data_IF_357601303872
#
_entry.id   IF_357601303872
#
_cell.length_a   1.000
_cell.length_b   1.000
_cell.length_c   1.000
_cell.angle_alpha   90.00
_cell.angle_beta   90.00
_cell.angle_gamma   90.00
#
_symmetry.space_group_name_H-M   'P 1'
#
loop_
_entity.id
_entity.type
_entity.pdbx_description
1 polymer ?
#
# COMPACT_ATOMS: atom_id res chain seq x y z
N UNK A 1 9.50 15.50 -2.79
CA UNK A 1 9.02 14.48 -2.41
C UNK A 1 8.04 14.54 -3.82
N UNK A 2 8.31 12.92 -4.32
CA UNK A 2 7.22 12.93 -5.37
C UNK A 2 6.22 12.38 -5.79
N UNK A 3 5.09 13.23 -5.92
CA UNK A 3 3.49 12.49 -5.59
C UNK A 3 3.46 11.93 -6.82
N UNK A 4 3.07 10.25 -6.91
CA UNK A 4 2.67 9.69 -8.13
C UNK A 4 0.98 9.37 -8.22
N UNK A 5 0.03 9.67 -8.93
CA UNK A 5 -1.60 9.89 -8.94
C UNK A 5 -1.93 8.25 -9.46
N UNK A 6 -1.27 7.64 -9.97
CA UNK A 6 -1.63 6.39 -10.42
C UNK A 6 -0.33 5.29 -10.74
N UNK A 7 -0.77 4.56 -10.81
CA UNK A 7 0.12 3.04 -10.30
C UNK A 7 0.99 3.04 -11.58
N UNK A 8 0.42 3.04 -13.14
CA UNK A 8 0.83 2.97 -13.74
C UNK A 8 2.34 3.86 -14.32
N UNK A 9 2.48 5.50 -13.87
CA UNK A 9 3.48 6.23 -13.47
C UNK A 9 4.21 5.37 -12.57
N UNK A 10 3.82 5.03 -11.78
CA UNK A 10 4.86 4.52 -10.50
C UNK A 10 5.53 2.72 -11.18
N UNK A 11 4.83 2.44 -11.91
CA UNK A 11 5.06 1.04 -12.47
C UNK A 11 6.35 1.92 -13.52
N UNK A 12 6.10 2.34 -14.46
CA UNK A 12 7.23 2.93 -15.23
C UNK A 12 8.23 3.88 -14.54
N UNK A 13 8.17 4.31 -13.55
CA UNK A 13 9.17 5.45 -13.10
C UNK A 13 10.12 4.16 -12.23
N UNK A 14 9.54 3.19 -11.78
CA UNK A 14 9.72 1.89 -10.80
C UNK A 14 9.97 0.79 -11.24
N UNK A 15 9.88 0.28 -12.66
CA UNK A 15 9.99 -0.88 -13.58
C UNK A 15 11.32 -1.69 -13.33
N UNK A 16 12.23 -1.49 -13.12
CA UNK A 16 13.18 -1.98 -13.17
C UNK A 16 13.90 -2.52 -11.92
N UNK A 17 13.17 -2.27 -10.86
CA UNK A 17 13.76 -2.35 -9.06
C UNK A 17 12.53 -3.79 -8.68
N UNK A 18 13.15 -5.00 -8.89
CA UNK A 18 12.59 -5.90 -8.55
C UNK A 18 11.75 -5.76 -6.91
N UNK A 19 12.09 -5.08 -6.36
CA UNK A 19 11.54 -4.26 -5.25
C UNK A 19 10.22 -3.58 -5.07
N UNK A 20 9.78 -3.20 -6.22
CA UNK A 20 8.81 -2.19 -6.62
C UNK A 20 8.01 -3.14 -7.24
N UNK A 21 7.92 -3.95 -7.56
CA UNK A 21 7.13 -5.27 -8.58
C UNK A 21 6.11 -5.55 -7.37
N UNK A 22 6.66 -6.10 -6.54
CA UNK A 22 6.12 -6.88 -5.16
C UNK A 22 4.81 -5.43 -4.33
N UNK A 23 5.23 -4.21 -4.59
CA UNK A 23 4.46 -3.06 -4.30
C UNK A 23 3.30 -3.17 -4.85
N UNK A 24 3.53 -3.48 -6.70
CA UNK A 24 2.71 -3.05 -7.36
C UNK A 24 1.41 -4.20 -7.21
N UNK A 25 2.24 -5.36 -7.49
CA UNK A 25 1.69 -6.99 -7.21
C UNK A 25 0.18 -6.89 -6.05
N UNK A 26 1.01 -6.04 -4.59
CA UNK A 26 -0.22 -5.75 -3.32
C UNK A 26 -1.13 -4.67 -3.92
N UNK A 27 -0.80 -3.86 -4.61
CA UNK A 27 -1.98 -2.65 -4.94
C UNK A 27 -2.90 -3.19 -6.25
N UNK A 28 -2.60 -4.08 -6.63
CA UNK A 28 -3.39 -4.58 -7.61
C UNK A 28 -4.12 -6.03 -7.33
N UNK A 29 -3.82 -6.21 -6.47
CA UNK A 29 -4.53 -7.45 -5.77
C UNK A 29 -5.42 -6.52 -4.14
N UNK A 30 -5.13 -5.39 -4.14
CA UNK A 30 -5.98 -4.79 -2.90
C UNK A 30 -7.68 -5.25 -3.43
N UNK A 31 -7.73 -4.76 -4.54
CA UNK A 31 -9.44 -5.35 -4.79
C UNK A 31 -10.08 -6.36 -5.09
N UNK A 32 -8.91 -7.44 -4.93
CA UNK A 32 -9.01 -8.86 -4.69
C UNK A 32 -9.19 -9.50 -2.74
N UNK A 33 -8.18 -8.52 -2.19
CA UNK A 33 -8.31 -9.26 -0.97
C UNK A 33 -9.42 -8.94 0.26
N UNK A 34 -9.91 -9.97 1.24
CA UNK A 34 -11.00 -9.05 2.26
C UNK A 34 -10.29 -8.47 2.79
N UNK A 35 -11.04 -7.24 3.47
CA UNK A 35 -10.89 -6.20 4.15
C UNK A 35 -10.95 -6.75 5.61
N UNK A 36 -10.23 -6.20 6.47
CA UNK A 36 -9.73 -6.49 7.78
C UNK A 36 -8.88 -8.29 7.84
N UNK A 37 -8.44 -8.65 6.73
CA UNK A 37 -7.64 -9.71 7.02
C UNK A 37 -5.82 -9.07 6.46
N UNK A 38 -4.91 -9.71 7.01
CA UNK A 38 -4.03 -9.19 6.78
C UNK A 38 -2.83 -9.45 6.25
N UNK A 39 -2.88 -9.29 4.79
CA UNK A 39 -2.11 -10.62 3.30
C UNK A 39 -0.62 -10.01 3.48
N UNK A 40 0.35 -11.47 3.27
CA UNK A 40 1.54 -10.64 3.07
C UNK A 40 1.70 -11.26 1.38
N UNK A 41 2.55 -10.41 0.74
CA UNK A 41 2.99 -10.93 -0.62
C UNK A 41 4.16 -11.18 -0.72
N UNK A 42 5.30 -12.64 -0.55
CA UNK A 42 6.30 -12.72 -0.37
C UNK A 42 6.21 -13.02 1.58
N UNK A 43 8.06 -12.88 1.52
CA UNK A 43 8.42 -12.58 2.91
C UNK A 43 8.45 -11.54 3.51
N UNK A 44 8.43 -10.01 2.54
CA UNK A 44 8.81 -8.69 2.81
C UNK A 44 7.96 -7.73 2.61
N UNK A 45 6.31 -8.20 2.45
CA UNK A 45 5.51 -7.29 2.56
C UNK A 45 4.50 -7.68 3.06
N UNK A 46 3.79 -7.05 4.23
CA UNK A 46 2.71 -7.63 4.87
C UNK A 46 1.60 -6.53 5.00
N UNK A 47 0.62 -6.27 4.33
CA UNK A 47 -0.43 -5.44 4.04
C UNK A 47 -2.18 -5.76 4.59
N UNK A 48 -2.81 -4.91 4.88
CA UNK A 48 -3.94 -5.13 5.11
C UNK A 48 -4.75 -4.36 4.68
N UNK A 49 -5.78 -4.58 4.05
CA UNK A 49 -7.16 -3.43 3.53
C UNK A 49 -8.13 -2.99 4.46
N UNK A 50 -8.06 -1.76 5.10
CA UNK A 50 -8.86 -1.14 6.17
C UNK A 50 -10.00 -0.69 5.30
N UNK A 51 -11.31 -1.31 4.83
CA UNK A 51 -12.62 -0.36 4.49
C UNK A 51 -13.00 -0.25 5.72
N UNK A 52 -12.62 1.02 5.81
CA UNK A 52 -13.41 2.03 7.12
C UNK A 52 -14.42 2.63 6.00
N UNK A 53 -15.49 1.99 6.52
CA UNK A 53 -16.61 2.42 6.03
C UNK A 53 -16.99 3.78 7.23
N UNK A 54 -16.33 4.36 8.32
CA UNK A 54 -16.58 5.43 8.95
C UNK A 54 -15.76 6.46 8.22
N UNK A 55 -16.80 7.63 7.72
CA UNK A 55 -16.09 8.84 7.06
C UNK A 55 -15.83 9.68 8.26
N UNK A 56 -14.70 9.03 8.95
CA UNK A 56 -13.90 9.90 10.51
C UNK A 56 -12.42 9.01 11.13
N UNK A 57 -11.61 8.89 9.76
CA UNK A 57 -10.90 8.18 10.59
C UNK A 57 -9.51 9.42 10.83
N UNK A 58 -9.88 10.02 11.99
CA UNK A 58 -8.56 10.88 12.51
C UNK A 58 -7.07 10.51 12.37
N UNK A 59 -6.49 10.90 11.54
CA UNK A 59 -5.23 10.63 10.95
C UNK A 59 -4.16 11.18 12.45
N UNK A 60 -4.10 10.35 13.26
CA UNK A 60 -3.24 9.81 14.10
C UNK A 60 -1.38 9.55 13.67
N UNK A 61 -0.96 10.51 13.01
CA UNK A 61 0.77 10.86 12.96
C UNK A 61 1.17 10.49 14.00
N UNK A 62 1.61 9.52 14.43
CA UNK A 62 2.71 9.29 15.66
C UNK A 62 4.38 9.76 15.37
N UNK A 63 3.94 11.37 15.45
CA UNK A 63 5.26 11.80 15.61
C UNK A 63 5.42 11.49 17.11
N UNK A 64 6.30 10.48 17.28
CA UNK A 64 7.06 10.18 18.48
C UNK A 64 8.10 11.46 18.74
N UNK A 65 7.98 12.28 19.35
CA UNK A 65 8.75 13.39 20.45
C UNK A 65 9.59 13.05 21.51
N UNK A 66 10.63 12.38 21.47
CA UNK A 66 11.35 12.46 22.60
C UNK A 66 13.42 12.58 22.26
#
# INVERSE_FOLDING_TARGET
MRIIDNLEQFRQIYASGKKWQRCVEAIENIDNIQPGVAHSIGDSLTYRVETDSATDALFTGASTLF
#
